data_IF_184608962153
#
_entry.id   IF_184608962153
#
_cell.length_a   1.000
_cell.length_b   1.000
_cell.length_c   1.000
_cell.angle_alpha   90.00
_cell.angle_beta   90.00
_cell.angle_gamma   90.00
#
_symmetry.space_group_name_H-M   'P 1'
#
loop_
_entity.id
_entity.type
_entity.pdbx_description
1 polymer ?
#
# COMPACT_ATOMS: atom_id res chain seq x y z
N UNK A 1 2.78 -0.45 -1.25
CA UNK A 1 2.36 -1.95 -1.56
C UNK A 1 1.24 -2.41 -2.07
N UNK A 2 0.26 -2.44 -1.68
CA UNK A 2 -1.04 -3.47 -2.03
C UNK A 2 -1.48 -2.39 -3.27
N UNK A 3 -1.27 -1.20 -3.59
CA UNK A 3 -1.78 -0.38 -4.62
C UNK A 3 -3.49 -0.59 -4.64
N UNK A 4 -3.63 -0.63 -3.44
CA UNK A 4 -5.85 -0.48 -3.16
C UNK A 4 -6.31 1.61 -3.29
N UNK A 5 -6.89 0.99 -4.97
CA UNK A 5 -7.37 2.83 -4.84
C UNK A 5 -8.69 3.23 -4.13
N UNK A 6 -8.88 2.16 -3.43
CA UNK A 6 -10.33 1.78 -3.13
C UNK A 6 -9.88 2.42 -1.21
N UNK A 7 -9.35 2.62 -0.97
CA UNK A 7 -9.15 3.09 0.44
C UNK A 7 -9.90 4.15 1.31
N UNK A 8 -11.15 3.74 1.87
CA UNK A 8 -11.60 5.32 2.41
C UNK A 8 -11.57 5.15 4.15
N UNK A 9 -11.70 6.27 4.81
CA UNK A 9 -11.86 6.26 6.27
C UNK A 9 -12.16 5.00 6.82
N UNK A 10 -13.61 4.70 6.45
CA UNK A 10 -14.15 3.61 7.10
C UNK A 10 -13.75 2.36 6.62
N UNK A 11 -12.76 2.30 6.06
CA UNK A 11 -11.82 0.79 5.93
C UNK A 11 -10.93 0.51 6.63
N UNK A 12 -10.67 1.07 7.93
CA UNK A 12 -9.69 1.40 8.75
C UNK A 12 -11.13 0.95 10.05
N UNK A 13 -10.53 0.26 10.74
CA UNK A 13 -10.99 -0.26 11.95
C UNK A 13 -9.72 -0.12 13.33
N UNK A 14 -10.26 0.49 14.66
CA UNK A 14 -9.39 0.39 15.68
C UNK A 14 -10.51 -0.84 16.48
N UNK A 15 -9.80 -1.93 17.20
CA UNK A 15 -10.14 -2.50 18.31
C UNK A 15 -9.84 -2.04 19.58
N UNK A 16 -10.65 -2.76 20.55
CA UNK A 16 -9.98 -2.34 21.98
C UNK A 16 -8.51 -2.45 22.70
N UNK A 17 -7.69 -2.57 21.34
CA UNK A 17 -6.41 -3.11 22.38
C UNK A 17 -5.13 -1.70 21.22
N UNK A 18 -6.19 -1.08 20.57
CA UNK A 18 -5.90 -0.01 19.62
C UNK A 18 -5.19 -0.98 18.31
N UNK A 19 -5.23 -2.05 17.73
CA UNK A 19 -4.93 -2.17 16.90
C UNK A 19 -5.91 -1.64 15.73
N UNK A 20 -4.51 -1.47 14.84
CA UNK A 20 -5.67 -0.94 13.60
C UNK A 20 -5.82 -2.11 11.92
N UNK A 21 -7.19 -2.44 11.96
CA UNK A 21 -7.66 -3.02 11.32
C UNK A 21 -7.97 -2.52 9.96
N UNK A 22 -6.84 -3.28 8.85
CA UNK A 22 -7.52 -2.54 7.42
C UNK A 22 -8.11 -3.60 6.73
N UNK A 23 -9.50 -3.29 6.30
CA UNK A 23 -10.80 -4.10 5.54
C UNK A 23 -11.12 -3.59 4.23
N UNK A 24 -11.02 -4.67 2.80
CA UNK A 24 -11.94 -4.11 2.18
C UNK A 24 -10.70 -4.10 1.62
N UNK A 25 -10.01 -5.65 0.97
CA UNK A 25 -8.64 -5.40 0.02
C UNK A 25 -9.14 -6.22 -1.42
N UNK A 26 -10.78 -6.09 -1.44
CA UNK A 26 -10.94 -7.19 -3.18
C UNK A 26 -10.41 -6.11 -4.09
N UNK A 27 -9.86 -5.02 -4.17
CA UNK A 27 -10.04 -4.24 -5.28
C UNK A 27 -8.13 -3.84 -5.32
N UNK A 28 -7.14 -4.60 -4.76
CA UNK A 28 -5.92 -4.96 -4.78
C UNK A 28 -4.89 -5.56 -5.60
N UNK A 29 -3.46 -5.33 -5.57
CA UNK A 29 -2.15 -5.81 -6.34
C UNK A 29 -2.29 -5.88 -7.82
N UNK A 30 -3.62 -4.64 -8.39
CA UNK A 30 -3.22 -4.50 -9.81
C UNK A 30 -1.78 -4.05 -9.77
N UNK A 31 -1.77 -4.79 -11.23
CA UNK A 31 0.20 -4.09 -12.09
C UNK A 31 0.19 -2.36 -12.11
N UNK A 32 -1.31 -2.08 -12.68
CA UNK A 32 -0.84 -0.79 -12.85
C UNK A 32 -0.78 0.33 -11.59
N UNK A 33 0.61 0.57 -11.54
CA UNK A 33 0.78 1.64 -10.51
C UNK A 33 -0.76 2.76 -10.40
N UNK A 34 -1.40 2.62 -9.51
CA UNK A 34 -2.45 3.42 -8.96
C UNK A 34 -2.79 3.75 -7.82
N UNK A 35 -2.52 4.85 -7.45
CA UNK A 35 -2.03 5.60 -5.62
C UNK A 35 -3.50 6.61 -5.67
N UNK A 36 -4.75 5.97 -4.92
CA UNK A 36 -5.67 7.13 -4.13
C UNK A 36 -5.69 6.64 -2.07
N UNK A 37 -5.87 7.78 -1.94
CA UNK A 37 -5.80 7.41 -0.21
C UNK A 37 -6.94 8.68 0.17
N UNK A 38 -6.58 9.10 1.53
CA UNK A 38 -7.32 9.32 2.11
C UNK A 38 -6.14 10.24 3.57
N UNK A 39 -5.53 9.23 3.61
CA UNK A 39 -4.16 9.69 4.37
C UNK A 39 -3.08 10.65 4.42
N UNK A 40 -3.17 11.61 3.04
CA UNK A 40 -2.42 12.42 2.35
C UNK A 40 -1.57 13.30 3.32
N UNK A 41 -1.88 13.12 4.95
CA UNK A 41 -1.30 14.38 5.39
C UNK A 41 0.33 13.39 6.66
N UNK A 42 0.12 12.15 6.05
CA UNK A 42 1.41 11.84 6.33
C UNK A 42 2.56 11.88 4.95
N UNK A 43 2.14 12.35 3.89
CA UNK A 43 3.02 12.41 2.47
C UNK A 43 4.24 13.31 2.89
N UNK A 44 5.35 12.23 2.90
CA UNK A 44 6.76 12.70 2.97
C UNK A 44 7.26 12.95 4.09
N UNK A 45 6.97 11.76 5.22
CA UNK A 45 6.83 11.13 6.26
C UNK A 45 7.95 10.10 6.41
N UNK A 46 9.14 9.97 7.02
CA UNK A 46 9.54 8.88 6.77
C UNK A 46 8.89 7.50 6.99
N UNK A 47 9.29 6.51 6.55
CA UNK A 47 8.23 5.04 6.72
C UNK A 47 9.36 4.53 8.29
N UNK A 48 8.72 4.19 9.03
CA UNK A 48 9.48 3.29 10.10
C UNK A 48 9.92 2.48 10.08
N UNK A 49 11.35 2.55 10.37
CA UNK A 49 12.38 1.27 9.92
C UNK A 49 11.76 -0.30 10.54
N UNK A 50 11.30 -0.28 11.18
CA UNK A 50 10.42 -1.96 11.42
C UNK A 50 9.63 -2.22 10.11
N UNK A 51 8.33 -1.25 9.46
CA UNK A 51 7.64 -1.37 8.48
C UNK A 51 8.73 -1.28 7.14
N UNK A 52 9.76 -0.84 6.90
CA UNK A 52 11.00 -1.33 5.74
C UNK A 52 11.24 -2.25 6.25
N UNK A 53 11.76 -2.70 6.96
CA UNK A 53 12.11 -4.25 7.40
C UNK A 53 11.15 -5.59 7.04
N UNK A 54 10.11 -5.26 7.09
CA UNK A 54 8.66 -5.89 6.38
C UNK A 54 8.92 -6.16 5.23
N UNK A 55 9.41 -5.10 4.80
CA UNK A 55 8.71 -4.85 3.45
C UNK A 55 10.04 -5.54 2.54
N UNK A 56 11.37 -4.57 2.98
CA UNK A 56 12.54 -5.83 2.79
C UNK A 56 12.44 -6.91 1.73
N UNK A 57 11.86 -8.15 2.47
CA UNK A 57 11.99 -9.34 1.95
C UNK A 57 11.47 -9.56 0.58
N UNK A 58 10.19 -8.77 0.45
CA UNK A 58 9.37 -8.40 -0.72
C UNK A 58 10.33 -8.07 -1.76
N UNK A 59 11.04 -7.33 -1.92
CA UNK A 59 12.05 -6.99 -3.23
C UNK A 59 12.73 -7.94 -3.95
N UNK A 60 12.96 -9.05 -2.92
CA UNK A 60 13.48 -10.58 -3.75
C UNK A 60 12.38 -11.48 -3.75
N UNK A 61 11.23 -11.34 -3.38
CA UNK A 61 10.48 -12.22 -3.69
C UNK A 61 8.74 -12.42 -3.06
N UNK A 62 7.73 -12.53 -3.72
CA UNK A 62 6.66 -12.32 -2.93
C UNK A 62 6.24 -13.60 -2.30
N UNK A 63 6.07 -14.03 -1.15
CA UNK A 63 5.46 -15.45 -0.45
C UNK A 63 4.45 -15.90 -1.48
N UNK A 64 4.88 -17.52 -1.64
CA UNK A 64 4.07 -18.36 -2.33
C UNK A 64 2.46 -18.99 -2.77
N UNK A 65 2.64 -18.65 -1.42
CA UNK A 65 1.05 -18.33 -1.05
C UNK A 65 0.23 -17.55 -1.39
N UNK A 66 0.98 -16.08 -1.85
CA UNK A 66 0.45 -14.70 -2.28
C UNK A 66 0.41 -14.84 -3.88
N UNK A 67 1.90 -15.16 -4.13
CA UNK A 67 2.46 -15.23 -5.60
C UNK A 67 1.30 -16.23 -6.68
N UNK A 68 0.81 -17.14 -6.25
CA UNK A 68 -0.10 -18.48 -6.57
C UNK A 68 -1.31 -17.74 -6.36
N UNK A 69 -1.87 -16.52 -6.72
CA UNK A 69 -3.28 -16.11 -6.45
C UNK A 69 -3.66 -14.91 -6.92
N UNK A 70 -1.99 -14.53 -8.11
CA UNK A 70 -2.06 -13.17 -8.47
C UNK A 70 -1.07 -13.76 -9.99
N UNK A 71 -1.26 -12.76 -10.91
CA UNK A 71 -0.61 -12.79 -12.33
C UNK A 71 0.91 -12.39 -12.40
N UNK A 72 1.56 -12.85 -13.04
CA UNK A 72 3.33 -12.88 -13.04
C UNK A 72 2.98 -10.89 -12.97
N UNK A 73 2.31 -10.13 -13.58
CA UNK A 73 2.55 -8.57 -13.74
C UNK A 73 2.51 -8.19 -12.47
N UNK A 74 1.52 -8.85 -12.06
CA UNK A 74 1.30 -8.59 -10.28
C UNK A 74 2.42 -8.40 -9.45
N UNK A 75 2.90 -10.03 -10.00
CA UNK A 75 4.15 -9.81 -8.65
C UNK A 75 4.89 -9.31 -8.78
N UNK A 76 5.50 -9.11 -10.02
CA UNK A 76 6.35 -8.12 -10.41
C UNK A 76 6.42 -7.30 -10.00
N UNK A 77 4.85 -6.14 -10.51
CA UNK A 77 4.42 -4.99 -9.61
C UNK A 77 4.92 -4.79 -8.02
N UNK A 78 4.57 -5.99 -7.27
CA UNK A 78 4.76 -6.18 -5.89
C UNK A 78 6.43 -5.70 -5.18
N UNK A 79 7.21 -6.46 -6.29
CA UNK A 79 8.36 -6.38 -6.16
C UNK A 79 9.15 -5.35 -6.34
N UNK A 80 8.49 -4.71 -7.66
CA UNK A 80 8.92 -3.24 -8.12
C UNK A 80 8.32 -2.21 -6.47
N UNK A 81 7.27 -2.00 -6.18
CA UNK A 81 7.08 -1.16 -5.50
C UNK A 81 7.86 -1.54 -4.09
N UNK A 82 7.60 -2.60 -3.44
CA UNK A 82 8.51 -2.91 -2.75
C UNK A 82 10.39 -2.15 -2.73
N UNK A 83 10.57 -2.40 -3.96
CA UNK A 83 12.07 -1.53 -4.19
C UNK A 83 11.65 0.03 -4.06
N UNK A 84 10.76 0.55 -4.87
CA UNK A 84 10.67 1.75 -4.45
C UNK A 84 10.17 2.49 -3.24
N UNK A 85 9.44 1.57 -2.35
CA UNK A 85 9.35 2.22 -1.14
C UNK A 85 11.04 2.12 -0.28
N UNK A 86 11.70 1.28 -0.34
CA UNK A 86 12.64 1.24 0.29
C UNK A 86 14.23 1.91 -0.16
N UNK A 87 13.86 2.34 -1.22
CA UNK A 87 15.08 3.54 -1.61
C UNK A 87 14.40 4.83 -1.61
N UNK A 88 13.02 5.05 -1.63
CA UNK A 88 12.43 6.46 -1.07
C UNK A 88 12.56 6.29 0.51
N UNK A 89 12.55 5.65 1.45
CA UNK A 89 11.97 5.30 2.74
C UNK A 89 10.84 6.74 3.63
N UNK A 90 9.99 6.89 2.17
CA UNK A 90 8.98 8.30 2.58
C UNK A 90 7.59 7.99 2.00
N UNK A 91 6.74 8.26 2.63
CA UNK A 91 5.19 8.10 2.51
C UNK A 91 5.08 8.91 0.94
N UNK A 92 4.66 8.27 -0.13
CA UNK A 92 4.34 9.12 -1.39
C UNK A 92 3.56 10.49 -1.36
N UNK A 93 4.10 11.51 -1.80
CA UNK A 93 2.85 12.71 -2.10
C UNK A 93 2.41 12.65 -3.18
N UNK A 94 1.23 13.33 -2.77
CA UNK A 94 0.35 13.88 -3.99
C UNK A 94 0.34 15.09 -4.49
N UNK A 95 0.85 16.05 -5.43
CA UNK A 95 1.32 17.20 -5.59
C UNK A 95 0.04 17.71 -6.21
N UNK A 96 -0.71 16.64 -6.60
CA UNK A 96 -2.00 17.59 -7.33
C UNK A 96 -3.18 17.62 -6.59
N UNK A 97 -3.14 17.07 -5.55
CA UNK A 97 -4.03 16.87 -4.16
C UNK A 97 -5.63 16.52 -4.97
N UNK A 98 -5.65 15.70 -5.85
CA UNK A 98 -6.63 15.15 -6.50
C UNK A 98 -6.60 13.73 -6.47
N UNK A 99 -6.10 13.17 -5.51
CA UNK A 99 -5.56 11.25 -5.58
C UNK A 99 -6.63 11.10 -4.56
N UNK A 100 -7.75 11.26 -4.05
CA UNK A 100 -8.50 10.72 -3.21
C UNK A 100 -9.51 9.49 -3.77
N UNK A 101 -9.97 9.03 -3.11
CA UNK A 101 -10.72 7.77 -3.92
C UNK A 101 -12.54 8.45 -3.57
N UNK A 102 -13.29 7.89 -4.25
CA UNK A 102 -14.69 8.10 -4.64
C UNK A 102 -15.66 7.31 -3.99
N UNK A 103 -16.81 7.92 -3.69
CA UNK A 103 -16.95 9.13 -3.17
C UNK A 103 -16.22 9.65 -2.28
N UNK A 104 -16.38 10.82 -2.07
CA UNK A 104 -15.48 11.60 -0.93
C UNK A 104 -16.80 11.53 0.08
N UNK A 105 -16.38 10.86 0.91
CA UNK A 105 -17.53 10.14 2.31
C UNK A 105 -16.35 10.58 3.65
#
# INVERSE_FOLDING_TARGET
>A
MANNTDRKSGHVLVDKNSHVWGIDHGVCFSSDFKLRTVIWEFGGEEIAEDLLAKIEPLTKTVPLEVATLLNEQEVIAITERAKWLLNGAQFPVDPSGRHYPWPLV
#
